data_IF_360918130933
#
_entry.id   IF_360918130933
#
_cell.length_a   1.000
_cell.length_b   1.000
_cell.length_c   1.000
_cell.angle_alpha   90.00
_cell.angle_beta   90.00
_cell.angle_gamma   90.00
#
_symmetry.space_group_name_H-M   'P 1'
#
loop_
_entity.id
_entity.type
_entity.pdbx_description
1 polymer ?
#
# COMPACT_ATOMS: atom_id res chain seq x y z
N UNK A 1 19.70 -17.45 -15.19
CA UNK A 1 19.22 -16.21 -14.30
C UNK A 1 18.27 -15.60 -14.45
N UNK A 2 17.13 -14.47 -14.15
CA UNK A 2 16.46 -13.85 -14.32
C UNK A 2 16.65 -12.32 -14.05
N UNK A 3 16.37 -11.43 -14.85
CA UNK A 3 16.18 -10.11 -14.55
C UNK A 3 15.51 -9.35 -15.03
N UNK A 4 14.69 -8.32 -14.10
CA UNK A 4 13.39 -7.66 -13.56
C UNK A 4 13.68 -6.22 -13.76
N UNK A 5 13.25 -5.24 -14.61
CA UNK A 5 12.98 -4.02 -14.97
C UNK A 5 12.05 -3.50 -14.96
N UNK A 6 12.19 -2.12 -13.41
CA UNK A 6 10.75 -1.46 -14.07
C UNK A 6 10.84 -0.33 -13.93
N UNK A 7 10.02 0.39 -14.34
CA UNK A 7 9.99 2.08 -15.18
C UNK A 7 8.62 2.54 -14.81
N UNK A 8 8.52 3.82 -13.95
CA UNK A 8 7.79 4.55 -13.33
C UNK A 8 7.76 5.80 -13.82
N UNK A 9 7.02 6.10 -14.35
CA UNK A 9 6.96 8.06 -14.50
C UNK A 9 5.65 8.47 -14.01
N UNK A 10 5.43 10.00 -13.34
CA UNK A 10 4.49 10.17 -12.44
C UNK A 10 4.63 12.01 -12.86
N UNK A 11 3.44 12.29 -13.07
CA UNK A 11 2.69 13.75 -12.83
C UNK A 11 1.55 14.10 -12.24
N UNK A 12 1.60 15.11 -11.56
CA UNK A 12 0.32 15.04 -10.69
C UNK A 12 0.39 17.01 -10.49
N UNK A 13 -1.03 17.10 -10.61
CA UNK A 13 -1.39 18.49 -9.89
C UNK A 13 -1.90 18.09 -8.33
N UNK A 14 -1.46 19.23 -7.33
CA UNK A 14 -2.06 19.15 -5.85
C UNK A 14 -2.61 20.50 -5.83
N UNK A 15 -3.72 20.26 -5.53
CA UNK A 15 -4.75 21.28 -4.36
C UNK A 15 -5.08 21.34 -2.69
N UNK A 16 -4.51 22.33 -2.24
CA UNK A 16 -5.05 22.56 -1.15
C UNK A 16 -6.45 23.34 -0.69
N UNK A 17 -7.35 23.11 -0.42
CA UNK A 17 -8.75 23.39 0.00
C UNK A 17 -8.97 23.95 1.01
N UNK A 18 -8.33 23.41 2.28
CA UNK A 18 -7.81 23.97 3.82
C UNK A 18 -6.87 24.02 3.80
N UNK A 19 -6.32 24.84 4.55
CA UNK A 19 -4.80 24.82 5.45
C UNK A 19 -5.30 25.45 6.82
N UNK A 20 -5.39 24.43 7.59
CA UNK A 20 -5.27 25.33 9.40
C UNK A 20 -4.29 24.42 10.25
N UNK A 21 -3.98 24.75 10.98
CA UNK A 21 -3.12 24.15 12.21
C UNK A 21 -4.10 22.71 12.39
N UNK A 22 -5.11 22.50 12.67
CA UNK A 22 -5.93 21.76 13.02
C UNK A 22 -6.59 20.40 12.26
N UNK A 23 -6.71 20.80 10.70
CA UNK A 23 -7.09 20.55 9.41
C UNK A 23 -6.52 21.02 8.19
N UNK A 24 -5.83 20.23 7.97
CA UNK A 24 -5.93 20.16 5.91
C UNK A 24 -6.60 18.97 5.19
N UNK A 25 -6.95 19.56 4.24
CA UNK A 25 -7.50 19.29 3.13
C UNK A 25 -7.29 19.50 1.45
N UNK A 26 -6.78 18.10 1.07
CA UNK A 26 -6.42 18.38 -0.03
C UNK A 26 -6.96 17.54 -1.31
N UNK A 27 -6.83 17.88 -2.32
CA UNK A 27 -6.94 16.86 -4.31
C UNK A 27 -5.72 16.75 -4.97
N UNK A 28 -5.12 15.76 -5.62
CA UNK A 28 -4.36 15.95 -5.93
C UNK A 28 -4.76 14.73 -7.67
N UNK A 29 -4.64 15.24 -8.69
CA UNK A 29 -4.69 14.52 -10.08
C UNK A 29 -3.65 14.12 -10.16
N UNK A 30 -3.74 13.15 -10.76
CA UNK A 30 -2.30 12.44 -11.35
C UNK A 30 -2.67 11.49 -12.58
N UNK A 31 -1.42 11.97 -13.44
CA UNK A 31 -0.98 10.51 -14.44
C UNK A 31 -0.12 10.15 -14.28
N UNK A 32 0.23 8.40 -14.13
CA UNK A 32 1.37 7.28 -14.10
C UNK A 32 2.01 6.59 -15.23
N UNK A 33 2.93 6.51 -15.59
CA UNK A 33 3.34 4.87 -16.72
C UNK A 33 3.98 4.15 -16.22
N UNK A 34 3.78 3.45 -15.87
CA UNK A 34 4.34 2.16 -15.79
C UNK A 34 4.72 1.21 -16.75
N UNK A 35 6.07 0.50 -16.30
CA UNK A 35 6.45 -0.44 -17.68
C UNK A 35 7.33 -1.74 -16.14
N UNK A 36 6.63 -2.41 -16.48
CA UNK A 36 7.79 -3.85 -15.78
C UNK A 36 7.90 -5.33 -16.99
N UNK A 37 9.27 -5.28 -16.47
CA UNK A 37 9.76 -6.44 -17.79
C UNK A 37 10.15 -7.10 -16.66
N UNK A 38 10.26 -8.48 -17.49
CA UNK A 38 11.21 -9.86 -17.00
C UNK A 38 11.82 -10.70 -17.86
N UNK A 39 12.91 -10.71 -18.03
CA UNK A 39 13.47 -11.35 -19.08
C UNK A 39 13.85 -13.03 -18.57
N UNK A 40 13.58 -14.13 -19.01
CA UNK A 40 14.31 -15.41 -18.55
C UNK A 40 15.61 -15.66 -20.07
N UNK A 41 16.67 -16.00 -19.25
CA UNK A 41 17.69 -15.74 -20.23
C UNK A 41 18.09 -17.78 -20.29
N UNK A 42 17.31 -18.74 -20.02
CA UNK A 42 16.66 -19.83 -20.20
C UNK A 42 15.96 -20.46 -21.20
N UNK A 43 16.08 -20.44 -22.44
CA UNK A 43 15.55 -20.64 -23.71
C UNK A 43 14.33 -20.96 -23.98
N UNK A 44 13.63 -21.23 -22.89
CA UNK A 44 11.79 -21.83 -23.37
C UNK A 44 10.79 -20.83 -22.35
N UNK A 45 11.23 -19.71 -21.80
CA UNK A 45 10.03 -19.16 -21.31
C UNK A 45 9.87 -17.95 -22.10
N UNK A 46 8.71 -16.76 -22.30
CA UNK A 46 8.48 -15.56 -23.12
C UNK A 46 8.40 -14.88 -21.81
N UNK A 47 9.30 -13.96 -22.47
CA UNK A 47 9.54 -12.65 -21.39
C UNK A 47 8.05 -11.94 -21.36
N UNK A 48 8.03 -11.08 -20.04
CA UNK A 48 6.89 -10.71 -19.69
C UNK A 48 6.85 -9.28 -19.73
N UNK A 49 6.12 -8.47 -20.21
CA UNK A 49 6.17 -7.18 -20.01
C UNK A 49 4.23 -6.86 -19.92
N UNK A 50 4.40 -6.29 -18.66
CA UNK A 50 3.00 -4.93 -18.48
C UNK A 50 3.52 -3.47 -18.60
N UNK A 51 2.79 -2.93 -19.71
CA UNK A 51 2.96 -1.16 -19.56
C UNK A 51 0.95 -0.79 -19.31
N UNK A 52 1.54 0.22 -17.95
CA UNK A 52 -0.06 0.49 -17.92
C UNK A 52 0.24 2.46 -17.80
N UNK A 53 -1.29 2.91 -17.99
CA UNK A 53 -1.54 4.15 -18.02
C UNK A 53 -2.27 4.57 -16.91
N UNK A 54 -2.32 5.08 -16.17
CA UNK A 54 -2.97 5.43 -14.95
C UNK A 54 -3.29 6.45 -14.43
N UNK A 55 -4.64 7.13 -14.76
CA UNK A 55 -5.46 8.28 -14.67
C UNK A 55 -6.13 7.85 -12.80
N UNK A 56 -5.52 9.44 -11.77
CA UNK A 56 -5.53 8.84 -10.56
C UNK A 56 -6.50 10.22 -9.88
N UNK A 57 -7.12 10.09 -8.95
CA UNK A 57 -8.03 11.33 -8.06
C UNK A 57 -8.15 10.64 -6.60
N UNK A 58 -7.36 11.81 -6.05
CA UNK A 58 -7.18 11.56 -4.44
C UNK A 58 -7.44 12.76 -4.06
N UNK A 59 -8.08 12.48 -2.41
CA UNK A 59 -8.34 12.97 -1.61
C UNK A 59 -7.88 12.66 -0.38
N UNK A 60 -7.30 13.68 0.04
CA UNK A 60 -6.24 14.03 1.18
C UNK A 60 -6.72 14.95 2.63
N UNK A 61 -6.70 13.93 3.44
CA UNK A 61 -7.37 15.03 4.93
C UNK A 61 -5.86 14.21 5.81
N UNK A 62 -5.95 15.25 6.93
CA UNK A 62 -4.47 15.23 7.90
C UNK A 62 -4.82 16.45 8.93
N UNK A 63 -5.10 16.08 10.10
CA UNK A 63 -5.08 16.87 10.97
C UNK A 63 -4.93 16.65 12.84
N UNK A 64 -4.75 17.68 13.46
CA UNK A 64 -4.81 17.12 14.84
C UNK A 64 -6.09 17.37 15.80
N UNK A 65 -6.50 16.35 16.33
CA UNK A 65 -7.29 15.92 16.80
C UNK A 65 -7.25 16.67 18.66
N UNK A 66 -7.48 17.88 19.19
CA UNK A 66 -7.34 18.29 20.07
C UNK A 66 -7.61 17.77 21.13
N UNK A 67 -9.00 17.31 21.46
CA UNK A 67 -10.16 16.93 22.07
C UNK A 67 -9.90 15.15 22.85
N UNK A 68 -9.04 14.42 21.78
CA UNK A 68 -8.62 13.50 21.78
C UNK A 68 -6.92 13.27 22.03
N UNK A 69 -6.56 14.46 21.55
CA UNK A 69 -4.84 14.41 21.49
C UNK A 69 -4.19 13.65 20.33
N UNK A 70 -4.60 13.64 19.26
CA UNK A 70 -4.16 12.55 18.45
C UNK A 70 -4.33 13.64 17.22
N UNK A 71 -3.17 12.82 16.28
CA UNK A 71 -2.98 12.94 15.34
C UNK A 71 -3.27 12.37 13.88
N UNK A 72 -3.79 12.60 12.91
CA UNK A 72 -3.93 11.51 11.95
C UNK A 72 -4.26 12.12 10.67
N UNK A 73 -4.04 11.19 9.49
CA UNK A 73 -4.16 11.52 8.09
C UNK A 73 -4.37 10.29 7.30
N UNK A 74 -5.52 10.81 6.53
CA UNK A 74 -6.35 9.46 5.25
C UNK A 74 -6.06 10.05 4.06
N UNK A 75 -6.46 8.72 3.23
CA UNK A 75 -6.91 9.23 1.66
C UNK A 75 -7.40 8.25 1.61
N UNK A 76 -7.93 8.98 0.24
CA UNK A 76 -9.07 7.80 -0.84
C UNK A 76 -8.56 8.44 -2.28
N UNK A 77 -8.33 7.51 -2.85
CA UNK A 77 -7.83 7.42 -4.47
C UNK A 77 -8.40 6.57 -4.87
N UNK A 78 -9.28 6.91 -6.24
CA UNK A 78 -9.69 6.63 -7.27
C UNK A 78 -8.05 6.38 -8.52
N UNK A 79 -8.54 5.45 -8.90
CA UNK A 79 -7.10 4.67 -9.91
C UNK A 79 -8.23 4.36 -11.68
N UNK A 80 -8.12 4.72 -12.42
CA UNK A 80 -8.33 4.47 -14.07
C UNK A 80 -7.22 3.95 -14.90
N UNK A 81 -7.21 2.97 -14.69
CA UNK A 81 -6.14 2.63 -16.27
C UNK A 81 -6.88 2.71 -17.63
N UNK A 82 -5.76 3.20 -18.39
CA UNK A 82 -6.18 3.66 -20.14
C UNK A 82 -5.37 3.02 -20.89
N UNK A 83 -6.30 2.62 -21.54
CA UNK A 83 -6.18 1.69 -22.89
C UNK A 83 -5.26 2.44 -23.94
N UNK A 84 -4.40 2.30 -24.29
CA UNK A 84 -3.95 2.73 -25.84
C UNK A 84 -3.85 4.14 -25.42
N UNK A 85 -3.34 4.77 -23.95
CA UNK A 85 -2.43 5.82 -23.62
C UNK A 85 -1.31 5.71 -23.34
N UNK A 86 -0.30 6.49 -24.09
CA UNK A 86 1.01 6.36 -23.83
C UNK A 86 1.96 5.33 -23.58
N UNK A 87 1.68 4.19 -24.52
CA UNK A 87 2.55 3.25 -24.69
C UNK A 87 1.25 2.13 -23.97
N UNK A 88 0.41 2.21 -22.98
CA UNK A 88 0.29 1.41 -22.24
C UNK A 88 -1.10 0.00 -23.24
N UNK A 89 -0.74 -1.35 -22.78
CA UNK A 89 -1.60 -2.18 -23.09
C UNK A 89 -3.14 -1.75 -23.43
N UNK A 90 -3.61 -2.31 -24.55
CA UNK A 90 -4.64 -2.13 -25.09
C UNK A 90 -6.01 -2.79 -24.53
N UNK A 91 -7.33 -3.04 -25.25
CA UNK A 91 -8.31 -3.48 -24.74
C UNK A 91 -8.50 -4.92 -24.71
N UNK A 92 -7.35 -5.62 -25.97
CA UNK A 92 -6.90 -7.01 -26.19
C UNK A 92 -6.39 -7.75 -25.70
N UNK A 93 -5.74 -6.71 -24.66
CA UNK A 93 -4.71 -7.36 -23.37
C UNK A 93 -3.55 -7.77 -24.39
N UNK A 94 -2.37 -8.20 -23.30
CA UNK A 94 -1.24 -8.47 -23.52
C UNK A 94 -0.93 -9.61 -23.10
N UNK A 95 -0.81 -10.80 -23.90
CA UNK A 95 -0.18 -12.27 -24.15
C UNK A 95 0.88 -12.59 -23.52
N UNK A 96 1.68 -11.37 -23.25
CA UNK A 96 2.95 -11.75 -22.85
C UNK A 96 3.16 -10.78 -21.18
N UNK A 97 1.61 -10.78 -20.57
CA UNK A 97 1.48 -10.00 -19.44
C UNK A 97 2.46 -10.89 -18.04
N UNK A 98 3.07 -10.09 -16.98
CA UNK A 98 3.76 -10.63 -16.03
C UNK A 98 2.38 -11.25 -15.15
N UNK A 99 1.35 -11.12 -15.45
CA UNK A 99 0.45 -11.25 -14.49
C UNK A 99 -0.24 -12.28 -15.58
N UNK A 100 -0.44 -13.85 -14.79
CA UNK A 100 -0.75 -14.84 -15.73
C UNK A 100 -2.07 -15.11 -15.48
N UNK A 101 -2.65 -15.11 -16.94
CA UNK A 101 -4.49 -14.93 -16.63
C UNK A 101 -4.69 -16.77 -17.27
N UNK A 102 -5.03 -17.62 -16.21
CA UNK A 102 -5.08 -19.32 -16.23
C UNK A 102 -5.82 -19.32 -17.77
N UNK A 103 -4.73 -19.98 -18.63
CA UNK A 103 -5.06 -20.21 -20.55
C UNK A 103 -6.61 -19.32 -20.82
N UNK A 104 -6.31 -17.88 -20.77
CA UNK A 104 -7.45 -16.93 -21.09
C UNK A 104 -6.92 -15.91 -21.65
N UNK A 105 -7.67 -14.84 -21.63
CA UNK A 105 -6.80 -13.93 -22.63
C UNK A 105 -6.52 -13.27 -21.43
N UNK A 106 -5.39 -12.33 -22.27
CA UNK A 106 -4.70 -11.27 -22.11
C UNK A 106 -5.51 -9.92 -21.01
N UNK A 107 -4.42 -9.59 -20.17
CA UNK A 107 -4.49 -8.43 -19.16
C UNK A 107 -4.72 -7.10 -19.77
N UNK A 108 -5.59 -6.53 -19.90
CA UNK A 108 -5.98 -5.63 -20.35
C UNK A 108 -5.27 -3.94 -19.54
N UNK A 109 -4.88 -3.01 -20.18
CA UNK A 109 -4.76 -2.02 -19.85
C UNK A 109 -5.94 -0.93 -19.04
N UNK A 110 -7.05 -1.17 -19.35
CA UNK A 110 -8.33 -0.75 -18.52
C UNK A 110 -8.63 -1.42 -17.35
N UNK A 111 -8.42 -0.80 -16.07
CA UNK A 111 -9.37 -1.02 -15.24
C UNK A 111 -9.48 0.00 -13.99
N UNK A 112 -10.58 -0.67 -13.26
CA UNK A 112 -10.75 0.74 -11.87
C UNK A 112 -10.68 0.08 -10.41
N UNK A 113 -9.46 0.97 -9.75
CA UNK A 113 -9.56 0.57 -8.61
C UNK A 113 -10.09 1.44 -7.55
N UNK A 114 -10.23 1.25 -6.36
CA UNK A 114 -10.55 2.38 -5.21
C UNK A 114 -9.01 2.02 -4.59
N UNK A 115 -8.53 2.84 -3.78
CA UNK A 115 -7.26 2.79 -2.81
C UNK A 115 -7.48 3.53 -2.03
N UNK A 116 -7.53 3.34 -0.12
CA UNK A 116 -7.72 3.92 1.12
C UNK A 116 -6.58 3.34 2.10
N UNK A 117 -6.23 5.17 2.87
CA UNK A 117 -5.25 5.14 3.78
C UNK A 117 -5.62 5.61 4.96
N UNK A 118 -5.20 5.00 6.13
CA UNK A 118 -5.91 6.04 7.46
C UNK A 118 -4.67 5.35 8.51
N UNK A 119 -4.11 6.70 9.00
CA UNK A 119 -3.10 5.94 9.94
C UNK A 119 -3.50 7.51 10.96
N UNK A 120 -3.14 6.98 12.46
CA UNK A 120 -3.50 7.64 13.72
C UNK A 120 -2.58 7.38 14.88
N UNK A 121 -1.77 8.51 15.35
CA UNK A 121 -1.25 8.47 16.50
C UNK A 121 -2.05 9.23 17.52
N UNK A 122 -2.44 8.58 18.63
CA UNK A 122 -3.62 8.64 19.68
C UNK A 122 -2.38 8.33 20.95
N UNK A 123 -2.79 9.79 21.24
CA UNK A 123 -1.76 10.15 22.78
C UNK A 123 -2.91 9.84 23.77
N UNK A 124 -2.66 8.68 24.86
CA UNK A 124 -3.46 8.03 25.38
C UNK A 124 -2.90 9.17 27.27
N UNK A 125 -1.80 8.98 27.54
CA UNK A 125 -1.13 9.40 28.83
C UNK A 125 0.30 9.75 28.16
N UNK A 126 0.83 10.34 29.34
CA UNK A 126 2.31 10.71 29.34
C UNK A 126 2.95 10.14 28.71
N UNK A 127 3.13 8.43 28.78
CA UNK A 127 3.79 7.27 28.67
C UNK A 127 3.11 6.42 27.67
N UNK A 128 2.23 6.43 27.22
CA UNK A 128 1.28 5.72 26.31
C UNK A 128 0.55 6.13 25.32
N UNK A 129 1.10 5.47 23.73
CA UNK A 129 0.17 5.89 22.86
C UNK A 129 -0.24 4.83 22.00
N UNK A 130 -1.25 5.06 21.10
CA UNK A 130 -2.17 3.90 20.19
C UNK A 130 -1.55 4.43 18.62
N UNK A 131 -0.87 4.01 17.59
CA UNK A 131 -0.69 4.01 16.72
C UNK A 131 -1.86 2.84 15.57
N UNK A 132 -2.95 3.35 15.21
CA UNK A 132 -3.95 2.73 14.48
C UNK A 132 -3.16 3.17 12.49
N UNK A 133 -2.84 2.16 12.16
CA UNK A 133 -2.71 2.07 10.42
C UNK A 133 -3.67 1.25 9.67
N UNK A 134 -4.36 1.90 8.81
CA UNK A 134 -5.36 0.92 7.79
C UNK A 134 -4.73 1.11 6.38
N UNK A 135 -4.73 0.11 5.47
CA UNK A 135 -5.08 0.34 4.48
C UNK A 135 -5.53 -0.44 3.20
N UNK A 136 -6.47 -0.38 2.77
CA UNK A 136 -7.64 -0.94 1.47
C UNK A 136 -6.95 -0.76 0.28
N UNK A 137 -7.65 -2.24 -0.50
CA UNK A 137 -7.62 -1.91 -2.10
C UNK A 137 -9.15 -2.90 -2.04
N UNK A 138 -10.13 -1.97 -3.39
CA UNK A 138 -11.22 -2.55 -4.05
C UNK A 138 -10.94 -2.51 -5.57
N UNK A 139 -11.15 -3.66 -6.49
CA UNK A 139 -11.13 -3.69 -7.88
C UNK A 139 -12.04 -4.54 -7.92
N UNK A 140 -13.29 -4.89 -9.00
CA UNK A 140 -13.76 -5.79 -9.47
C UNK A 140 -13.04 -6.05 -10.71
N UNK A 141 -11.70 -5.67 -11.27
CA UNK A 141 -11.26 -5.43 -12.22
C UNK A 141 -9.68 -6.86 -12.17
N UNK A 142 -9.14 -8.05 -12.62
CA UNK A 142 -8.10 -7.99 -12.85
C UNK A 142 -7.24 -7.42 -12.99
N UNK A 143 -6.16 -6.86 -11.65
CA UNK A 143 -5.41 -6.17 -11.95
C UNK A 143 -3.82 -6.78 -12.04
N UNK A 144 -2.75 -5.99 -12.70
CA UNK A 144 -1.40 -6.40 -12.92
C UNK A 144 -0.69 -6.13 -11.67
N UNK A 145 0.10 -7.28 -11.66
CA UNK A 145 1.06 -7.19 -10.59
C UNK A 145 1.44 -5.71 -9.92
N UNK A 146 1.78 -5.05 -11.28
CA UNK A 146 2.11 -3.31 -10.68
C UNK A 146 1.28 -2.64 -9.91
N UNK A 147 0.03 -3.07 -9.89
CA UNK A 147 -1.46 -2.41 -9.40
C UNK A 147 -2.04 -3.08 -8.07
N UNK A 148 -1.79 -4.82 -7.98
CA UNK A 148 -2.60 -5.53 -6.76
C UNK A 148 -1.66 -5.08 -5.47
N UNK A 149 -2.60 -5.63 -4.59
CA UNK A 149 -2.18 -4.93 -2.91
C UNK A 149 -1.49 -6.12 -2.73
N UNK A 150 0.24 -5.77 -2.26
CA UNK A 150 0.98 -6.89 -1.63
C UNK A 150 0.24 -7.19 -0.04
N UNK A 151 0.47 -7.93 0.84
CA UNK A 151 0.21 -8.63 2.18
C UNK A 151 1.52 -9.55 2.32
N UNK A 152 2.07 -9.69 3.89
CA UNK A 152 3.26 -9.24 4.35
C UNK A 152 4.59 -8.49 4.34
N UNK A 153 5.36 -9.29 5.30
CA UNK A 153 6.74 -8.20 5.35
C UNK A 153 6.02 -7.00 6.35
N UNK A 154 7.46 -6.06 6.14
CA UNK A 154 7.48 -5.10 7.53
C UNK A 154 6.49 -3.78 7.50
N UNK A 155 6.01 -3.66 6.62
CA UNK A 155 4.98 -2.36 6.39
C UNK A 155 3.85 -2.78 6.44
N UNK A 156 3.17 -4.11 6.61
CA UNK A 156 2.20 -5.10 6.71
C UNK A 156 2.12 -6.01 7.64
N UNK A 157 1.56 -7.34 7.06
CA UNK A 157 1.94 -8.29 8.32
C UNK A 157 3.02 -8.84 8.51
N UNK A 158 3.61 -8.61 9.82
CA UNK A 158 5.15 -8.44 9.73
C UNK A 158 5.53 -9.89 10.67
N UNK A 159 4.64 -11.06 10.30
CA UNK A 159 4.85 -12.29 10.95
C UNK A 159 5.18 -12.79 9.48
N UNK A 160 4.84 -12.30 8.58
CA UNK A 160 4.71 -13.29 7.07
C UNK A 160 6.12 -11.96 6.15
N UNK A 161 7.01 -13.70 5.34
CA UNK A 161 7.42 -12.67 4.31
C UNK A 161 7.43 -11.39 3.46
N UNK A 162 7.58 -10.69 2.71
CA UNK A 162 7.40 -9.42 2.03
C UNK A 162 6.55 -10.53 0.90
N UNK A 163 5.45 -9.93 0.23
CA UNK A 163 4.47 -10.71 -0.45
C UNK A 163 4.15 -11.92 -0.53
N UNK A 164 3.71 -12.26 0.62
CA UNK A 164 3.33 -13.39 0.84
C UNK A 164 2.21 -13.90 0.36
N UNK A 165 1.49 -12.65 0.22
CA UNK A 165 0.00 -12.23 -0.83
C UNK A 165 -0.03 -11.31 -1.51
N UNK A 166 -0.35 -11.77 -2.89
CA UNK A 166 -0.93 -10.07 -3.76
C UNK A 166 -2.01 -10.63 -4.46
N UNK A 167 -3.03 -9.00 -3.85
CA UNK A 167 -4.53 -9.58 -4.36
C UNK A 167 -4.90 -8.33 -5.11
N UNK A 168 -6.04 -8.24 -6.11
CA UNK A 168 -6.63 -7.30 -6.53
C UNK A 168 -7.66 -6.50 -5.40
N UNK A 169 -7.91 -6.58 -4.80
CA UNK A 169 -8.76 -6.29 -3.21
C UNK A 169 -7.76 -6.88 -1.85
N UNK A 170 -8.05 -6.37 -1.38
CA UNK A 170 -6.75 -6.20 0.11
C UNK A 170 -7.38 -5.42 1.38
N UNK A 171 -7.21 -5.90 1.95
CA UNK A 171 -7.18 -5.41 3.42
C UNK A 171 -6.15 -5.06 4.30
N UNK A 172 -5.48 -3.95 4.84
CA UNK A 172 -4.34 -4.21 6.27
C UNK A 172 -5.22 -3.76 7.06
N UNK A 173 -4.72 -3.52 8.45
CA UNK A 173 -4.65 -2.89 9.76
C UNK A 173 -3.57 -3.63 10.79
N UNK A 174 -3.32 -2.34 11.30
CA UNK A 174 -2.78 -2.77 12.31
C UNK A 174 -2.28 -1.63 13.61
N UNK A 175 -3.13 -2.49 14.62
CA UNK A 175 -2.52 -1.51 16.09
C UNK A 175 -1.55 -1.65 16.65
N UNK A 176 -0.59 -0.68 16.86
CA UNK A 176 0.31 -0.47 17.88
C UNK A 176 0.14 -0.29 19.29
N UNK A 177 0.67 -0.25 20.08
CA UNK A 177 1.05 0.39 21.97
C UNK A 177 2.14 0.21 21.73
N UNK A 178 2.53 1.83 21.61
CA UNK A 178 3.82 2.35 22.16
C UNK A 178 3.83 2.68 23.56
N UNK A 179 4.89 2.57 24.56
CA UNK A 179 5.01 2.44 25.60
C UNK A 179 6.59 3.42 25.75
N UNK A 180 6.47 4.73 25.58
CA UNK A 180 7.66 5.71 26.30
C UNK A 180 7.93 5.68 27.14
N UNK A 181 9.54 5.63 27.67
CA UNK A 181 9.88 5.75 29.08
C UNK A 181 9.11 5.23 30.49
N UNK A 182 8.03 4.93 30.42
CA UNK A 182 7.48 3.98 31.59
C UNK A 182 7.92 3.11 32.35
N UNK A 183 8.36 1.92 31.10
CA UNK A 183 8.96 0.93 31.66
C UNK A 183 10.35 0.78 32.22
N UNK A 184 11.11 1.96 31.96
CA UNK A 184 12.90 2.21 32.25
C UNK A 184 12.65 2.92 33.49
N UNK A 185 14.30 2.58 33.97
CA UNK A 185 15.09 3.60 35.08
C UNK A 185 15.39 4.98 34.64
N UNK A 186 15.10 5.93 35.26
CA UNK A 186 15.22 7.53 35.14
C UNK A 186 17.25 7.85 35.12
N UNK A 187 18.02 6.56 35.52
CA UNK A 187 19.27 6.52 35.44
C UNK A 187 19.97 6.88 34.39
N UNK A 188 20.67 7.83 34.33
CA UNK A 188 21.83 8.05 32.91
C UNK A 188 21.70 6.38 31.97
N UNK A 189 21.88 6.83 31.19
CA UNK A 189 22.17 6.01 30.02
C UNK A 189 23.63 6.61 29.23
N UNK A 190 23.37 8.12 28.49
CA UNK A 190 24.04 8.36 28.03
C UNK A 190 23.87 10.08 28.09
N UNK A 191 25.28 10.76 28.41
CA UNK A 191 25.44 11.64 28.23
C UNK A 191 23.98 12.71 29.66
N UNK A 192 23.16 13.89 29.14
CA UNK A 192 22.13 14.01 29.90
C UNK A 192 21.03 13.19 29.98
N UNK A 193 20.92 12.11 29.21
CA UNK A 193 19.65 11.14 29.00
C UNK A 193 19.66 10.38 29.88
N UNK A 194 18.02 9.97 30.26
CA UNK A 194 18.29 8.80 31.26
C UNK A 194 17.48 7.59 29.99
N UNK A 195 17.55 6.51 30.71
CA UNK A 195 16.72 5.27 29.73
C UNK A 195 15.35 5.25 29.87
N UNK A 196 14.70 5.80 30.37
CA UNK A 196 13.20 6.48 30.02
C UNK A 196 13.28 7.59 29.07
N UNK A 197 14.19 7.93 28.26
CA UNK A 197 14.16 8.87 27.80
C UNK A 197 14.62 8.62 26.19
N UNK A 198 15.11 7.70 26.03
CA UNK A 198 15.88 7.22 24.54
C UNK A 198 15.39 5.92 24.36
N UNK A 199 14.05 4.92 25.26
CA UNK A 199 13.78 3.66 24.96
C UNK A 199 12.21 3.84 24.95
N UNK A 200 12.17 2.97 23.96
CA UNK A 200 10.66 3.03 23.88
C UNK A 200 10.40 1.52 23.33
N UNK A 201 8.91 0.96 24.11
CA UNK A 201 8.51 -0.74 24.16
C UNK A 201 7.31 -1.11 22.58
N UNK A 202 6.88 -1.03 21.99
CA UNK A 202 5.54 -1.47 21.13
C UNK A 202 5.57 -2.75 20.85
N UNK A 203 4.14 -2.94 21.22
CA UNK A 203 3.13 -4.46 21.26
C UNK A 203 2.39 -4.17 20.23
N UNK A 204 2.35 -4.71 19.08
CA UNK A 204 1.41 -4.92 17.96
C UNK A 204 0.30 -5.94 17.47
N UNK A 205 -0.39 -5.78 16.87
CA UNK A 205 -0.99 -6.88 16.44
C UNK A 205 -1.74 -6.34 15.13
N UNK A 206 -1.27 -6.88 13.95
CA UNK A 206 -1.46 -6.84 12.45
C UNK A 206 -2.40 -7.73 12.15
N UNK A 207 -3.68 -7.56 11.10
CA UNK A 207 -4.43 -7.89 10.41
C UNK A 207 -4.48 -8.50 9.16
N UNK A 208 -4.21 -8.88 7.80
CA UNK A 208 -4.30 -8.53 6.56
C UNK A 208 -5.27 -9.59 5.85
N UNK A 209 -6.41 -9.19 5.26
CA UNK A 209 -6.85 -10.00 4.17
C UNK A 209 -6.96 -9.83 2.67
N UNK A 210 -6.68 -10.66 1.90
CA UNK A 210 -6.81 -10.83 0.44
C UNK A 210 -7.69 -11.37 -0.38
N UNK A 211 -8.19 -10.75 -1.30
CA UNK A 211 -8.58 -11.94 -2.48
C UNK A 211 -8.20 -11.07 -3.65
N UNK A 212 -7.20 -12.22 -4.84
CA UNK A 212 -6.83 -12.24 -5.95
C UNK A 212 -7.63 -13.47 -7.04
N UNK A 213 -8.34 -12.61 -8.01
CA UNK A 213 -8.84 -12.98 -8.99
C UNK A 213 -7.75 -13.74 -9.86
N UNK A 214 -8.22 -14.97 -10.28
CA UNK A 214 -7.14 -15.89 -11.53
C UNK A 214 -7.89 -15.53 -12.49
N UNK A 215 -7.51 -15.16 -13.93
CA UNK A 215 -8.48 -15.47 -15.09
C UNK A 215 -8.92 -16.61 -15.47
N UNK A 216 -8.69 -17.90 -14.75
CA UNK A 216 -9.95 -18.72 -14.59
C UNK A 216 -10.85 -18.86 -14.03
N UNK A 217 -11.05 -17.60 -13.06
CA UNK A 217 -12.66 -17.60 -12.55
C UNK A 217 -12.12 -18.03 -11.15
N UNK A 218 -10.89 -18.68 -10.91
CA UNK A 218 -10.81 -19.00 -9.24
C UNK A 218 -10.77 -18.10 -8.27
N UNK A 219 -10.89 -17.79 -7.59
CA UNK A 219 -10.87 -16.98 -6.24
C UNK A 219 -9.90 -17.37 -5.19
N UNK A 220 -8.89 -17.21 -5.08
CA UNK A 220 -7.97 -17.34 -3.85
C UNK A 220 -8.20 -15.99 -2.78
N UNK A 221 -8.24 -16.37 -1.55
CA UNK A 221 -8.80 -16.14 -0.51
C UNK A 221 -7.57 -16.15 0.77
N UNK A 222 -6.68 -15.02 1.37
CA UNK A 222 -5.84 -15.35 2.09
C UNK A 222 -6.45 -14.52 3.24
N UNK A 223 -6.39 -14.62 4.52
CA UNK A 223 -5.89 -13.93 5.76
C UNK A 223 -4.68 -14.43 6.89
N UNK A 224 -3.96 -13.18 7.08
CA UNK A 224 -2.78 -13.46 7.88
C UNK A 224 -2.88 -12.69 9.20
N UNK A 225 -2.41 -12.71 9.93
CA UNK A 225 -2.77 -12.26 11.33
C UNK A 225 -0.75 -12.44 11.90
N UNK A 226 -0.43 -11.60 12.69
CA UNK A 226 0.73 -11.47 13.55
C UNK A 226 0.51 -10.31 14.98
N UNK A 227 1.34 -10.91 15.69
CA UNK A 227 1.35 -9.94 16.79
C UNK A 227 3.32 -10.11 17.19
N UNK A 228 3.54 -8.80 17.69
CA UNK A 228 4.86 -8.69 18.72
C UNK A 228 4.89 -7.44 19.23
#
# INVERSE_FOLDING_TARGET
NIEGDTEIADAYLYSRWKNSRAFNLATQIGLSTKRAEVEFFDGGFSDGVDRLTVATASLIAEGVDERFRGLYRGSITFHKGLNDVLGSMDETGNNNSLTKVGGAPTLEGGFSKLTSTYNRLQTVSRHHSLLLLFAGQYSDDQLSSLEKMSLGGPYTVRAYPTGEFTGDRGLFTSLGWIINGGLFSDSIAFGDYGWSDILSVTVFADYGWGKNRDGSGAVERQELSGAG
#
